data_IF_882315809883
#
_entry.id   IF_882315809883
#
_cell.length_a   1.000
_cell.length_b   1.000
_cell.length_c   1.000
_cell.angle_alpha   90.00
_cell.angle_beta   90.00
_cell.angle_gamma   90.00
#
_symmetry.space_group_name_H-M   'P 1'
#
loop_
_entity.id
_entity.type
_entity.pdbx_description
1 polymer ?
#
# COMPACT_ATOMS: atom_id res chain seq x y z
N UNK A 1 -32.57 -11.17 7.76
CA UNK A 1 -32.69 -11.42 6.30
C UNK A 1 -32.94 -10.10 5.57
N UNK A 2 -33.79 -9.26 6.12
CA UNK A 2 -34.07 -7.96 5.46
C UNK A 2 -32.85 -7.04 5.59
N UNK A 3 -32.90 -5.88 4.98
CA UNK A 3 -31.73 -4.95 5.07
C UNK A 3 -31.35 -4.76 6.54
N UNK A 4 -30.08 -4.62 6.82
CA UNK A 4 -29.64 -4.43 8.22
C UNK A 4 -28.24 -3.84 8.25
N UNK A 5 -27.78 -3.41 9.39
CA UNK A 5 -26.41 -2.82 9.48
C UNK A 5 -25.37 -3.92 9.34
N UNK A 6 -25.68 -5.10 9.82
CA UNK A 6 -24.71 -6.23 9.71
C UNK A 6 -24.18 -6.34 8.28
N UNK A 7 -25.00 -6.00 7.31
CA UNK A 7 -24.54 -6.10 5.90
C UNK A 7 -23.60 -4.94 5.56
N UNK A 8 -23.98 -3.73 5.88
CA UNK A 8 -23.11 -2.57 5.57
C UNK A 8 -21.69 -2.83 6.08
N UNK A 9 -21.55 -3.56 7.16
CA UNK A 9 -20.19 -3.84 7.68
C UNK A 9 -19.43 -4.70 6.66
N UNK A 10 -19.86 -5.93 6.49
CA UNK A 10 -19.17 -6.83 5.52
C UNK A 10 -19.03 -6.11 4.18
N UNK A 11 -19.84 -5.10 3.95
CA UNK A 11 -19.75 -4.34 2.67
C UNK A 11 -18.48 -3.48 2.69
N UNK A 12 -18.35 -2.64 3.69
CA UNK A 12 -17.13 -1.79 3.78
C UNK A 12 -15.89 -2.66 3.61
N UNK A 13 -15.97 -3.89 4.02
CA UNK A 13 -14.81 -4.81 3.88
C UNK A 13 -14.60 -5.16 2.40
N UNK A 14 -15.66 -5.43 1.70
CA UNK A 14 -15.54 -5.79 0.26
C UNK A 14 -14.95 -4.62 -0.52
N UNK A 15 -15.67 -3.53 -0.63
CA UNK A 15 -15.15 -2.35 -1.39
C UNK A 15 -13.70 -2.08 -0.99
N UNK A 16 -13.38 -2.14 0.27
CA UNK A 16 -11.98 -1.88 0.69
C UNK A 16 -11.07 -2.96 0.09
N UNK A 17 -11.46 -4.20 0.21
CA UNK A 17 -10.63 -5.30 -0.35
C UNK A 17 -10.41 -5.07 -1.85
N UNK A 18 -11.37 -4.47 -2.51
CA UNK A 18 -11.21 -4.20 -3.98
C UNK A 18 -10.45 -2.90 -4.18
N UNK A 19 -10.33 -2.09 -3.15
CA UNK A 19 -9.59 -0.81 -3.28
C UNK A 19 -8.23 -1.07 -3.93
N UNK A 20 -7.23 -1.37 -3.15
CA UNK A 20 -5.88 -1.63 -3.74
C UNK A 20 -5.81 -3.08 -4.25
N UNK A 21 -6.84 -3.85 -4.00
CA UNK A 21 -6.83 -5.26 -4.48
C UNK A 21 -5.99 -6.11 -3.53
N UNK A 22 -6.32 -6.13 -2.27
CA UNK A 22 -5.54 -6.94 -1.29
C UNK A 22 -6.13 -8.35 -1.26
N UNK A 23 -5.34 -9.35 -1.57
CA UNK A 23 -5.86 -10.73 -1.56
C UNK A 23 -6.42 -11.06 -0.18
N UNK A 24 -7.35 -11.99 -0.10
CA UNK A 24 -7.92 -12.35 1.22
C UNK A 24 -6.80 -12.81 2.15
N UNK A 25 -5.97 -13.71 1.68
CA UNK A 25 -4.85 -14.20 2.54
C UNK A 25 -4.09 -13.00 3.08
N UNK A 26 -3.93 -11.97 2.30
CA UNK A 26 -3.20 -10.76 2.77
C UNK A 26 -4.14 -9.92 3.63
N UNK A 27 -5.41 -9.97 3.36
CA UNK A 27 -6.38 -9.16 4.16
C UNK A 27 -6.50 -9.74 5.57
N UNK A 28 -6.86 -10.99 5.68
CA UNK A 28 -7.01 -11.62 7.03
C UNK A 28 -5.65 -11.67 7.74
N UNK A 29 -4.64 -12.15 7.09
CA UNK A 29 -3.30 -12.24 7.75
C UNK A 29 -2.86 -10.85 8.18
N UNK A 30 -2.72 -9.95 7.26
CA UNK A 30 -2.28 -8.57 7.62
C UNK A 30 -3.06 -8.08 8.85
N UNK A 31 -4.30 -8.44 8.96
CA UNK A 31 -5.12 -8.01 10.13
C UNK A 31 -4.52 -8.57 11.41
N UNK A 32 -4.66 -9.85 11.64
CA UNK A 32 -4.10 -10.46 12.87
C UNK A 32 -2.63 -10.04 13.03
N UNK A 33 -1.97 -9.73 11.95
CA UNK A 33 -0.54 -9.33 12.05
C UNK A 33 -0.46 -7.87 12.51
N UNK A 34 -1.53 -7.12 12.39
CA UNK A 34 -1.51 -5.70 12.83
C UNK A 34 -1.96 -5.61 14.29
N UNK A 35 -2.61 -6.63 14.79
CA UNK A 35 -3.07 -6.59 16.21
C UNK A 35 -1.85 -6.50 17.14
N UNK A 36 -0.67 -6.43 16.59
CA UNK A 36 0.55 -6.34 17.44
C UNK A 36 0.67 -4.94 18.03
N UNK A 37 0.64 -3.92 17.21
CA UNK A 37 0.76 -2.53 17.75
C UNK A 37 -0.54 -2.16 18.48
N UNK A 38 -0.46 -1.54 19.63
CA UNK A 38 -1.67 -1.12 20.41
C UNK A 38 -2.30 0.15 19.86
N UNK A 39 -1.98 0.50 18.66
CA UNK A 39 -2.53 1.74 18.05
C UNK A 39 -3.83 1.43 17.31
N UNK A 40 -4.84 1.00 18.02
CA UNK A 40 -6.14 0.67 17.37
C UNK A 40 -5.92 -0.31 16.22
N UNK A 41 -6.24 -1.55 16.41
CA UNK A 41 -6.06 -2.55 15.31
C UNK A 41 -6.60 -1.98 14.00
N UNK A 42 -7.76 -1.39 14.04
CA UNK A 42 -8.34 -0.81 12.79
C UNK A 42 -7.28 0.02 12.07
N UNK A 43 -6.85 1.11 12.65
CA UNK A 43 -5.82 1.95 11.99
C UNK A 43 -4.65 1.07 11.54
N UNK A 44 -4.12 0.28 12.43
CA UNK A 44 -2.98 -0.61 12.06
C UNK A 44 -3.28 -1.31 10.73
N UNK A 45 -4.49 -1.78 10.56
CA UNK A 45 -4.83 -2.48 9.30
C UNK A 45 -4.71 -1.50 8.12
N UNK A 46 -5.21 -0.30 8.28
CA UNK A 46 -5.11 0.70 7.19
C UNK A 46 -3.65 1.12 7.00
N UNK A 47 -2.82 0.82 7.95
CA UNK A 47 -1.37 1.19 7.85
C UNK A 47 -0.62 0.11 7.06
N UNK A 48 -0.68 -1.12 7.49
CA UNK A 48 0.04 -2.20 6.76
C UNK A 48 -0.38 -2.20 5.29
N UNK A 49 -1.65 -2.12 5.01
CA UNK A 49 -2.09 -2.11 3.58
C UNK A 49 -1.24 -1.12 2.79
N UNK A 50 -1.07 0.08 3.29
CA UNK A 50 -0.25 1.08 2.56
C UNK A 50 1.15 0.51 2.30
N UNK A 51 1.73 -0.11 3.29
CA UNK A 51 3.09 -0.68 3.10
C UNK A 51 3.12 -1.55 1.83
N UNK A 52 1.97 -1.92 1.33
CA UNK A 52 1.92 -2.77 0.10
C UNK A 52 2.96 -2.31 -0.92
N UNK A 53 3.96 -3.13 -1.15
CA UNK A 53 5.05 -2.77 -2.12
C UNK A 53 4.46 -2.10 -3.36
N UNK A 54 3.43 -2.65 -3.93
CA UNK A 54 2.82 -2.03 -5.15
C UNK A 54 2.32 -0.62 -4.84
N UNK A 55 1.49 -0.47 -3.84
CA UNK A 55 0.96 0.88 -3.50
C UNK A 55 2.11 1.90 -3.50
N UNK A 56 3.09 1.69 -2.67
CA UNK A 56 4.24 2.64 -2.62
C UNK A 56 4.72 2.96 -4.05
N UNK A 57 5.02 1.95 -4.82
CA UNK A 57 5.51 2.19 -6.21
C UNK A 57 4.50 3.06 -6.97
N UNK A 58 3.26 2.65 -7.02
CA UNK A 58 2.24 3.45 -7.76
C UNK A 58 2.06 4.82 -7.09
N UNK A 59 2.42 4.94 -5.84
CA UNK A 59 2.25 6.25 -5.15
C UNK A 59 3.40 7.19 -5.52
N UNK A 60 4.62 6.76 -5.34
CA UNK A 60 5.78 7.63 -5.67
C UNK A 60 5.69 8.09 -7.12
N UNK A 61 4.84 7.48 -7.91
CA UNK A 61 4.70 7.89 -9.34
C UNK A 61 5.67 7.09 -10.21
N UNK A 62 5.99 5.89 -9.81
CA UNK A 62 6.93 5.04 -10.62
C UNK A 62 6.11 4.21 -11.60
N UNK A 63 4.81 4.23 -11.46
CA UNK A 63 3.93 3.45 -12.38
C UNK A 63 2.60 4.22 -12.51
N UNK A 64 1.92 4.05 -13.61
CA UNK A 64 0.64 4.79 -13.81
C UNK A 64 -0.48 4.14 -12.98
N UNK A 65 -0.53 2.84 -12.92
CA UNK A 65 -1.62 2.18 -12.15
C UNK A 65 -1.12 0.89 -11.51
N UNK A 66 -1.96 0.22 -10.77
CA UNK A 66 -1.53 -1.03 -10.10
C UNK A 66 -1.00 -2.01 -11.16
N UNK A 67 -1.66 -2.12 -12.27
CA UNK A 67 -1.19 -3.04 -13.34
C UNK A 67 0.26 -2.68 -13.69
N UNK A 68 0.63 -1.46 -13.47
CA UNK A 68 2.02 -1.01 -13.79
C UNK A 68 2.90 -1.21 -12.55
N UNK A 69 2.43 -0.85 -11.40
CA UNK A 69 3.27 -1.03 -10.17
C UNK A 69 3.34 -2.52 -9.83
N UNK A 70 2.34 -3.28 -10.16
CA UNK A 70 2.37 -4.74 -9.84
C UNK A 70 3.43 -5.42 -10.69
N UNK A 71 3.36 -5.28 -11.99
CA UNK A 71 4.36 -5.93 -12.88
C UNK A 71 5.77 -5.44 -12.52
N UNK A 72 5.91 -4.21 -12.12
CA UNK A 72 7.27 -3.70 -11.77
C UNK A 72 7.83 -4.54 -10.62
N UNK A 73 7.06 -4.74 -9.59
CA UNK A 73 7.55 -5.55 -8.44
C UNK A 73 7.84 -6.98 -8.91
N UNK A 74 6.81 -7.72 -9.21
CA UNK A 74 6.98 -9.14 -9.65
C UNK A 74 8.16 -9.27 -10.62
N UNK A 75 8.26 -8.39 -11.58
CA UNK A 75 9.38 -8.50 -12.56
C UNK A 75 10.69 -8.06 -11.88
N UNK A 76 10.76 -8.14 -10.58
CA UNK A 76 12.00 -7.74 -9.84
C UNK A 76 12.58 -6.46 -10.45
N UNK A 77 12.21 -5.32 -9.95
CA UNK A 77 12.77 -4.03 -10.50
C UNK A 77 12.84 -2.98 -9.39
N UNK A 78 12.45 -3.33 -8.18
CA UNK A 78 12.48 -2.35 -7.05
C UNK A 78 13.50 -2.83 -6.01
N UNK A 79 14.43 -1.99 -5.64
CA UNK A 79 15.46 -2.38 -4.63
C UNK A 79 15.09 -1.77 -3.27
N UNK A 80 14.48 -2.51 -2.40
CA UNK A 80 14.13 -1.95 -1.08
C UNK A 80 15.40 -1.85 -0.24
N UNK A 81 15.62 -0.75 0.42
CA UNK A 81 16.85 -0.59 1.25
C UNK A 81 18.07 -1.10 0.48
N UNK A 82 17.95 -1.22 -0.82
CA UNK A 82 19.09 -1.73 -1.64
C UNK A 82 18.97 -3.24 -1.79
N UNK A 83 17.76 -3.74 -1.87
CA UNK A 83 17.56 -5.21 -2.02
C UNK A 83 16.36 -5.46 -2.94
N UNK A 84 16.53 -6.29 -3.94
CA UNK A 84 15.40 -6.57 -4.87
C UNK A 84 14.26 -7.24 -4.10
N UNK A 85 13.04 -6.81 -4.32
CA UNK A 85 11.87 -7.41 -3.62
C UNK A 85 10.76 -7.70 -4.64
N UNK A 86 10.85 -8.81 -5.33
CA UNK A 86 9.80 -9.17 -6.32
C UNK A 86 8.58 -9.69 -5.57
N UNK A 87 8.53 -9.43 -4.30
CA UNK A 87 7.38 -9.90 -3.47
C UNK A 87 6.38 -8.75 -3.29
N UNK A 88 5.16 -8.88 -3.76
CA UNK A 88 4.14 -7.80 -3.61
C UNK A 88 3.49 -7.81 -2.22
N UNK A 89 3.46 -8.96 -1.58
CA UNK A 89 2.83 -9.05 -0.23
C UNK A 89 3.81 -8.59 0.86
N UNK A 90 5.09 -8.58 0.57
CA UNK A 90 6.06 -8.14 1.62
C UNK A 90 5.61 -6.79 2.18
N UNK A 91 6.33 -6.24 3.13
CA UNK A 91 5.92 -4.93 3.71
C UNK A 91 7.16 -4.12 4.09
N UNK A 92 7.10 -2.82 3.90
CA UNK A 92 8.26 -1.95 4.24
C UNK A 92 7.94 -1.15 5.51
N UNK A 93 8.95 -0.64 6.17
CA UNK A 93 8.72 0.15 7.42
C UNK A 93 9.80 1.24 7.52
N UNK A 94 9.50 2.34 8.17
CA UNK A 94 10.49 3.45 8.32
C UNK A 94 11.91 2.92 8.55
N UNK A 95 12.90 3.60 8.01
CA UNK A 95 14.32 3.14 8.16
C UNK A 95 14.76 2.43 6.89
N UNK A 96 13.95 2.48 5.86
CA UNK A 96 14.32 1.82 4.57
C UNK A 96 13.74 2.64 3.42
N UNK A 97 14.16 2.39 2.20
CA UNK A 97 13.62 3.18 1.04
C UNK A 97 13.36 2.25 -0.15
N UNK A 98 12.62 2.75 -1.11
CA UNK A 98 12.30 1.97 -2.34
C UNK A 98 13.14 2.55 -3.49
N UNK A 99 14.04 1.79 -4.06
CA UNK A 99 14.90 2.31 -5.17
C UNK A 99 14.75 1.45 -6.42
N UNK A 100 14.27 2.03 -7.49
CA UNK A 100 14.09 1.28 -8.75
C UNK A 100 15.39 0.53 -9.10
N UNK A 101 15.29 -0.53 -9.87
CA UNK A 101 16.53 -1.29 -10.24
C UNK A 101 17.18 -0.65 -11.46
N UNK A 102 18.47 -0.51 -11.45
CA UNK A 102 19.19 0.12 -12.60
C UNK A 102 18.63 -0.41 -13.93
N UNK A 103 18.93 -1.63 -14.27
CA UNK A 103 18.45 -2.19 -15.56
C UNK A 103 16.95 -1.92 -15.73
N UNK A 104 16.29 -1.45 -14.70
CA UNK A 104 14.82 -1.16 -14.77
C UNK A 104 14.56 0.32 -14.49
N UNK A 105 15.28 1.21 -15.12
CA UNK A 105 15.08 2.68 -14.87
C UNK A 105 14.62 3.37 -16.17
N UNK A 106 15.12 2.97 -17.30
CA UNK A 106 14.71 3.62 -18.57
C UNK A 106 13.36 3.05 -19.00
N UNK A 107 12.73 2.32 -18.13
CA UNK A 107 11.42 1.72 -18.46
C UNK A 107 10.41 2.82 -18.82
N UNK A 108 9.89 2.80 -20.02
CA UNK A 108 8.90 3.83 -20.42
C UNK A 108 7.78 3.87 -19.36
N UNK A 109 7.26 2.74 -19.01
CA UNK A 109 6.16 2.71 -18.00
C UNK A 109 6.60 3.51 -16.75
N UNK A 110 7.87 3.54 -16.43
CA UNK A 110 8.31 4.35 -15.26
C UNK A 110 8.56 5.77 -15.74
N UNK A 111 9.50 5.95 -16.63
CA UNK A 111 9.81 7.29 -17.17
C UNK A 111 8.50 7.95 -17.58
N UNK A 112 7.47 7.17 -17.74
CA UNK A 112 6.14 7.72 -18.12
C UNK A 112 5.36 8.06 -16.85
N UNK A 113 5.51 7.28 -15.81
CA UNK A 113 4.78 7.57 -14.54
C UNK A 113 5.46 8.70 -13.78
N UNK A 114 6.73 8.93 -13.99
CA UNK A 114 7.43 10.02 -13.27
C UNK A 114 6.71 11.35 -13.54
N UNK A 115 6.19 11.52 -14.73
CA UNK A 115 5.47 12.78 -15.06
C UNK A 115 4.10 12.76 -14.39
N UNK A 116 3.50 11.60 -14.31
CA UNK A 116 2.16 11.49 -13.68
C UNK A 116 2.30 11.68 -12.16
N UNK A 117 3.17 12.55 -11.75
CA UNK A 117 3.35 12.77 -10.28
C UNK A 117 2.05 13.28 -9.66
N UNK A 118 1.21 12.40 -9.19
CA UNK A 118 -0.07 12.83 -8.57
C UNK A 118 0.18 13.19 -7.12
N UNK A 119 1.04 14.17 -6.89
CA UNK A 119 1.36 14.59 -5.50
C UNK A 119 1.90 13.41 -4.69
N UNK A 120 3.00 13.61 -3.99
CA UNK A 120 3.59 12.52 -3.18
C UNK A 120 3.29 12.77 -1.70
N UNK A 121 2.76 11.81 -0.96
CA UNK A 121 2.45 12.00 0.49
C UNK A 121 3.55 12.77 1.22
N UNK A 122 3.31 13.15 2.44
CA UNK A 122 4.34 13.90 3.22
C UNK A 122 5.31 12.94 3.91
N UNK A 123 4.89 11.73 4.20
CA UNK A 123 5.81 10.77 4.88
C UNK A 123 6.69 10.06 3.85
N UNK A 124 6.44 10.26 2.58
CA UNK A 124 7.29 9.60 1.52
C UNK A 124 8.17 10.64 0.85
N UNK A 125 9.46 10.45 0.90
CA UNK A 125 10.40 11.40 0.24
C UNK A 125 10.86 10.75 -1.08
N UNK A 126 10.60 11.38 -2.20
CA UNK A 126 11.00 10.77 -3.51
C UNK A 126 12.11 11.59 -4.16
N UNK A 127 13.17 10.92 -4.57
CA UNK A 127 14.31 11.62 -5.24
C UNK A 127 14.42 11.10 -6.68
N UNK A 128 13.77 11.75 -7.62
CA UNK A 128 13.79 11.32 -9.05
C UNK A 128 15.21 11.07 -9.58
N UNK A 129 16.16 11.87 -9.17
CA UNK A 129 17.55 11.67 -9.65
C UNK A 129 17.96 10.21 -9.43
N UNK A 130 17.77 9.71 -8.23
CA UNK A 130 18.15 8.29 -7.95
C UNK A 130 16.89 7.42 -7.90
N UNK A 131 15.74 7.99 -8.19
CA UNK A 131 14.48 7.19 -8.15
C UNK A 131 14.42 6.43 -6.83
N UNK A 132 14.64 7.11 -5.72
CA UNK A 132 14.61 6.43 -4.39
C UNK A 132 13.44 6.96 -3.55
N UNK A 133 12.48 6.12 -3.26
CA UNK A 133 11.32 6.54 -2.44
C UNK A 133 11.60 6.19 -0.98
N UNK A 134 12.03 7.14 -0.21
CA UNK A 134 12.38 6.85 1.21
C UNK A 134 11.15 6.92 2.12
N UNK A 135 10.96 5.91 2.92
CA UNK A 135 9.84 5.91 3.90
C UNK A 135 10.37 6.67 5.12
N UNK A 136 10.25 7.96 5.13
CA UNK A 136 10.83 8.76 6.26
C UNK A 136 9.86 8.83 7.45
N UNK A 137 8.61 8.49 7.27
CA UNK A 137 7.66 8.54 8.42
C UNK A 137 6.50 7.59 8.18
N UNK A 138 5.65 7.40 9.15
CA UNK A 138 4.49 6.47 8.97
C UNK A 138 3.32 7.23 8.33
N UNK A 139 2.43 6.53 7.67
CA UNK A 139 1.24 7.16 7.02
C UNK A 139 0.09 7.42 8.00
N UNK A 140 -0.46 8.60 8.01
CA UNK A 140 -1.60 8.89 8.93
C UNK A 140 -2.92 8.62 8.19
N UNK A 141 -4.03 8.70 8.87
CA UNK A 141 -5.33 8.43 8.19
C UNK A 141 -5.75 9.65 7.37
N UNK A 142 -5.31 10.82 7.75
CA UNK A 142 -5.70 12.05 7.01
C UNK A 142 -5.49 11.84 5.51
N UNK A 143 -4.49 11.08 5.14
CA UNK A 143 -4.22 10.84 3.68
C UNK A 143 -4.94 9.57 3.21
N UNK A 144 -4.74 8.47 3.90
CA UNK A 144 -5.41 7.21 3.48
C UNK A 144 -6.89 7.47 3.20
N UNK A 145 -7.50 6.74 2.29
CA UNK A 145 -8.93 6.91 1.94
C UNK A 145 -9.80 7.29 3.15
N UNK A 146 -10.54 8.36 3.05
CA UNK A 146 -11.41 8.79 4.19
C UNK A 146 -12.78 8.14 4.04
N UNK A 147 -13.22 7.93 2.84
CA UNK A 147 -14.56 7.30 2.63
C UNK A 147 -14.49 5.82 3.05
N UNK A 148 -13.42 5.43 3.68
CA UNK A 148 -13.27 4.00 4.13
C UNK A 148 -13.33 3.96 5.65
N UNK A 149 -13.69 2.83 6.21
CA UNK A 149 -13.76 2.69 7.69
C UNK A 149 -13.14 1.34 8.09
N UNK A 150 -13.16 0.99 9.35
CA UNK A 150 -12.54 -0.31 9.76
C UNK A 150 -13.22 -0.89 11.01
N UNK A 151 -13.96 -0.12 11.76
CA UNK A 151 -14.62 -0.68 12.96
C UNK A 151 -15.59 -1.79 12.56
N UNK A 152 -16.53 -1.48 11.70
CA UNK A 152 -17.50 -2.52 11.25
C UNK A 152 -16.72 -3.79 10.88
N UNK A 153 -15.48 -3.64 10.51
CA UNK A 153 -14.65 -4.83 10.15
C UNK A 153 -13.98 -5.36 11.41
N UNK A 154 -13.79 -4.54 12.40
CA UNK A 154 -13.16 -5.00 13.66
C UNK A 154 -14.05 -6.08 14.30
N UNK A 155 -15.25 -5.72 14.65
CA UNK A 155 -16.17 -6.70 15.29
C UNK A 155 -16.46 -7.86 14.32
N UNK A 156 -16.29 -7.65 13.05
CA UNK A 156 -16.57 -8.75 12.07
C UNK A 156 -15.88 -10.03 12.52
N UNK A 157 -14.68 -9.93 13.02
CA UNK A 157 -13.95 -11.15 13.47
C UNK A 157 -14.57 -11.65 14.77
N UNK A 158 -15.15 -10.78 15.55
CA UNK A 158 -15.77 -11.21 16.83
C UNK A 158 -16.94 -12.16 16.54
N UNK A 159 -17.41 -12.17 15.33
CA UNK A 159 -18.55 -13.06 14.97
C UNK A 159 -18.04 -14.49 14.80
#
# INVERSE_FOLDING_TARGET
>A
MKLSEYGLQLQEKQKLRHMYGVNERQFRKTFEEAGKMPGKHGENFMILLESRLDNLVYRLGLARTRRQARQLVTHGHILVDGSRVNIPSYRVKPGQTIAVREKSRNLQVIKEALEANNYIPDYLSFDPEKMEGTYTRLPERSELPAEINEALIVEFYSR
#
